data_IF_472112054567
#
_entry.id   IF_472112054567
#
_cell.length_a   1.000
_cell.length_b   1.000
_cell.length_c   1.000
_cell.angle_alpha   90.00
_cell.angle_beta   90.00
_cell.angle_gamma   90.00
#
_symmetry.space_group_name_H-M   'P 1'
#
loop_
_entity.id
_entity.type
_entity.pdbx_description
1 polymer ?
#
# COMPACT_ATOMS: atom_id res chain seq x y z
N UNK A 1 -18.77 -3.72 6.45
CA UNK A 1 -18.59 -4.42 5.13
C UNK A 1 -20.53 -5.22 5.21
N UNK A 2 -21.23 -5.54 6.25
CA UNK A 2 -22.22 -5.65 5.74
C UNK A 2 -23.41 -4.44 5.29
N UNK A 3 -22.92 -3.51 5.69
CA UNK A 3 -23.61 -1.97 5.27
C UNK A 3 -23.78 -2.26 4.11
N UNK A 4 -22.65 -2.35 2.87
CA UNK A 4 -21.60 -1.97 1.91
C UNK A 4 -23.16 -3.32 1.10
N UNK A 5 -22.80 -4.93 1.51
CA UNK A 5 -23.44 -5.66 0.78
C UNK A 5 -25.53 -5.52 1.01
N UNK A 6 -25.78 -4.65 2.03
CA UNK A 6 -27.11 -4.36 2.00
C UNK A 6 -27.53 -3.39 0.82
N UNK A 7 -26.71 -2.34 0.84
CA UNK A 7 -27.05 -1.54 0.12
C UNK A 7 -27.03 -1.67 -1.12
N UNK A 8 -25.70 -3.04 -1.96
CA UNK A 8 -25.76 -3.65 -2.99
C UNK A 8 -27.05 -4.65 -3.40
N UNK A 9 -27.75 -4.89 -2.19
CA UNK A 9 -28.71 -6.00 -2.51
C UNK A 9 -29.88 -5.16 -2.75
N UNK A 10 -29.79 -3.88 -2.30
CA UNK A 10 -30.74 -3.18 -2.88
C UNK A 10 -30.77 -2.49 -4.36
N UNK A 11 -29.36 -2.41 -4.49
CA UNK A 11 -29.31 -1.81 -5.93
C UNK A 11 -29.42 -2.85 -7.20
N UNK A 12 -29.00 -4.28 -6.91
CA UNK A 12 -29.35 -5.67 -7.62
C UNK A 12 -30.81 -5.86 -7.40
N UNK A 13 -31.69 -5.83 -6.63
CA UNK A 13 -32.90 -5.81 -6.34
C UNK A 13 -33.59 -5.00 -7.97
N UNK A 14 -32.87 -3.28 -7.77
CA UNK A 14 -33.55 -2.92 -8.39
C UNK A 14 -32.60 -2.88 -9.88
N UNK A 15 -32.21 -3.90 -10.75
CA UNK A 15 -31.42 -3.77 -11.91
C UNK A 15 -30.02 -2.93 -11.72
N UNK A 16 -29.79 -1.82 -10.78
CA UNK A 16 -28.73 -1.15 -11.02
C UNK A 16 -27.44 -2.11 -10.79
N UNK A 17 -26.10 -1.51 -11.76
CA UNK A 17 -25.26 -2.30 -12.02
C UNK A 17 -23.83 -1.16 -11.40
N UNK A 18 -23.75 -1.09 -9.62
CA UNK A 18 -22.85 -0.03 -9.54
C UNK A 18 -21.67 -0.39 -10.05
N UNK A 19 -20.50 0.87 -9.75
CA UNK A 19 -19.11 1.24 -9.70
C UNK A 19 -18.99 1.13 -7.99
N UNK A 20 -17.75 0.71 -7.69
CA UNK A 20 -17.36 0.70 -6.52
C UNK A 20 -16.12 1.26 -6.38
N UNK A 21 -15.75 2.27 -5.08
CA UNK A 21 -14.59 2.46 -5.29
C UNK A 21 -13.93 2.86 -3.43
N UNK A 22 -13.17 1.30 -3.29
CA UNK A 22 -12.53 1.20 -2.24
C UNK A 22 -11.70 2.06 -1.74
N UNK A 23 -11.53 3.07 -0.87
CA UNK A 23 -10.13 3.72 -0.78
C UNK A 23 -8.88 2.65 0.18
N UNK A 24 -9.29 1.89 0.77
CA UNK A 24 -8.55 1.09 1.02
C UNK A 24 -9.37 -0.56 0.98
N UNK A 25 -8.27 -1.47 0.23
CA UNK A 25 -9.29 -2.54 0.23
C UNK A 25 -9.57 -3.12 1.19
N UNK A 26 -10.98 -3.91 1.98
CA UNK A 26 -10.81 -4.89 3.39
C UNK A 26 -10.55 -6.43 2.67
N UNK A 27 -9.44 -6.96 3.82
CA UNK A 27 -8.48 -8.20 3.45
C UNK A 27 -7.93 -8.18 2.43
N UNK A 28 -7.52 -6.97 1.86
CA UNK A 28 -6.56 -7.13 0.81
C UNK A 28 -5.29 -7.99 0.61
N UNK A 29 -4.85 -8.26 2.16
CA UNK A 29 -3.18 -8.81 2.57
C UNK A 29 -4.20 -10.46 2.70
N UNK A 30 -4.86 -10.75 2.37
CA UNK A 30 -5.21 -12.18 2.58
C UNK A 30 -5.38 -12.49 0.57
N UNK A 31 -4.56 -12.35 -0.22
CA UNK A 31 -4.45 -12.49 -1.33
C UNK A 31 -4.27 -14.06 -2.27
N UNK A 32 -3.07 -15.11 -1.08
CA UNK A 32 -3.29 -16.12 -1.65
C UNK A 32 -3.36 -16.99 -0.45
N UNK A 33 -3.46 -18.55 -0.76
CA UNK A 33 -3.83 -19.47 0.01
C UNK A 33 -2.29 -19.88 0.57
N UNK A 34 -1.78 -19.94 1.82
CA UNK A 34 -0.40 -20.22 2.40
C UNK A 34 -1.10 -21.69 2.85
N UNK A 35 -1.88 -22.19 3.31
CA UNK A 35 -2.00 -23.84 3.86
C UNK A 35 -3.28 -23.96 3.27
N UNK A 36 -3.39 -25.62 3.39
CA UNK A 36 -4.61 -25.98 2.99
C UNK A 36 -5.82 -26.10 3.78
N UNK A 37 -6.71 -25.67 3.63
CA UNK A 37 -7.92 -25.41 4.42
C UNK A 37 -8.04 -23.47 4.58
N UNK A 38 -6.98 -23.34 3.80
CA UNK A 38 -7.48 -21.74 3.60
C UNK A 38 -8.09 -20.86 2.41
N UNK A 39 -8.46 -19.93 2.12
CA UNK A 39 -9.07 -19.32 0.69
C UNK A 39 -8.31 -18.19 0.33
N UNK A 40 -8.22 -17.71 -0.42
CA UNK A 40 -7.78 -16.25 -1.06
C UNK A 40 -9.04 -15.26 -0.82
N UNK A 41 -8.77 -14.75 0.24
CA UNK A 41 -10.20 -13.55 0.74
C UNK A 41 -10.51 -12.72 -0.10
N UNK A 42 -9.40 -11.99 -0.81
CA UNK A 42 -9.55 -10.64 -1.36
C UNK A 42 -9.93 -11.35 -2.58
N UNK A 43 -9.62 -12.30 -2.97
CA UNK A 43 -9.96 -12.41 -4.66
C UNK A 43 -11.31 -13.15 -4.40
N UNK A 44 -11.96 -14.04 -3.60
CA UNK A 44 -13.17 -14.78 -3.02
C UNK A 44 -14.55 -13.39 -3.40
N UNK A 45 -13.89 -12.42 -2.28
CA UNK A 45 -14.29 -10.89 -1.92
C UNK A 45 -14.83 -10.57 -3.54
N UNK A 46 -13.95 -10.12 -4.15
CA UNK A 46 -14.55 -9.56 -5.80
C UNK A 46 -15.00 -10.36 -6.37
N UNK A 47 -14.69 -11.82 -6.20
CA UNK A 47 -15.50 -12.45 -6.96
C UNK A 47 -16.97 -12.07 -6.58
N UNK A 48 -17.62 -12.24 -5.25
CA UNK A 48 -18.78 -11.97 -4.92
C UNK A 48 -19.36 -10.68 -5.36
N UNK A 49 -18.60 -9.43 -5.25
CA UNK A 49 -19.12 -7.83 -5.68
C UNK A 49 -19.07 -8.11 -6.88
N UNK A 50 -18.69 -9.10 -8.09
CA UNK A 50 -18.78 -9.01 -9.32
C UNK A 50 -20.17 -9.72 -9.56
N UNK A 51 -19.60 -11.09 -9.35
CA UNK A 51 -20.60 -12.20 -9.95
C UNK A 51 -21.98 -12.02 -8.92
N UNK A 52 -21.73 -11.78 -7.78
CA UNK A 52 -23.50 -12.04 -7.09
C UNK A 52 -24.13 -10.75 -7.40
N UNK A 53 -23.67 -9.63 -6.71
CA UNK A 53 -24.07 -8.09 -6.61
C UNK A 53 -24.05 -7.12 -7.76
N UNK A 54 -23.33 -8.15 -8.65
CA UNK A 54 -23.34 -7.19 -10.36
C UNK A 54 -22.31 -6.11 -10.40
N UNK A 55 -21.47 -5.66 -9.50
CA UNK A 55 -20.63 -4.63 -9.53
C UNK A 55 -20.16 -4.89 -10.78
N UNK A 56 -20.06 -3.76 -11.85
CA UNK A 56 -19.78 -3.38 -12.90
C UNK A 56 -17.80 -3.35 -12.92
N UNK A 57 -17.68 -2.37 -12.09
CA UNK A 57 -16.25 -1.82 -11.73
C UNK A 57 -15.78 -1.76 -10.44
N UNK A 58 -14.96 -2.47 -9.82
CA UNK A 58 -14.32 -2.35 -8.50
C UNK A 58 -12.78 -0.86 -8.70
N UNK A 59 -12.77 -0.06 -8.55
CA UNK A 59 -11.69 0.72 -8.03
C UNK A 59 -10.97 1.16 -6.50
N UNK A 60 -9.82 0.67 -6.79
CA UNK A 60 -9.17 1.10 -5.07
C UNK A 60 -7.78 1.62 -5.51
N UNK A 61 -6.80 2.26 -4.36
CA UNK A 61 -5.96 2.82 -4.10
C UNK A 61 -4.76 1.05 -3.78
N UNK A 62 -3.72 1.44 -4.05
CA UNK A 62 -2.49 0.12 -4.03
C UNK A 62 -3.05 -0.52 -3.50
N UNK A 63 -3.55 -1.14 -4.44
CA UNK A 63 -4.33 -2.38 -3.29
C UNK A 63 -3.19 -3.73 -3.02
N UNK A 64 -2.81 -4.03 -2.16
CA UNK A 64 -1.62 -5.17 -2.04
C UNK A 64 -1.93 -6.61 -2.71
N UNK A 65 -2.94 -6.61 -3.20
CA UNK A 65 -2.83 -7.49 -4.29
C UNK A 65 -2.50 -7.49 -5.69
N UNK A 66 -2.66 -5.92 -6.00
CA UNK A 66 -2.26 -5.57 -6.92
C UNK A 66 -1.22 -5.84 -8.24
N UNK A 67 -0.55 -6.83 -7.42
CA UNK A 67 0.42 -7.33 -8.10
C UNK A 67 0.19 -9.01 -8.91
N UNK A 68 -0.87 -9.29 -8.08
CA UNK A 68 -1.00 -10.84 -8.27
C UNK A 68 -1.71 -11.31 -10.04
N UNK A 69 -1.38 -12.18 -10.42
CA UNK A 69 -1.59 -12.64 -12.18
C UNK A 69 -3.56 -12.72 -11.64
N UNK A 70 -3.78 -13.36 -10.87
CA UNK A 70 -5.59 -13.75 -10.56
C UNK A 70 -6.18 -11.89 -11.06
N UNK A 71 -5.52 -11.13 -10.58
CA UNK A 71 -6.19 -9.56 -10.51
C UNK A 71 -6.67 -9.21 -11.86
N UNK A 72 -6.06 -9.80 -13.33
CA UNK A 72 -6.34 -9.70 -14.58
C UNK A 72 -7.91 -10.23 -14.64
N UNK A 73 -8.59 -11.11 -14.18
CA UNK A 73 -9.76 -11.67 -14.52
C UNK A 73 -10.96 -10.85 -14.27
N UNK A 74 -10.52 -9.68 -13.41
CA UNK A 74 -11.54 -8.93 -13.04
C UNK A 74 -11.53 -7.47 -13.41
N UNK A 75 -12.72 -6.48 -13.29
CA UNK A 75 -12.65 -5.24 -13.96
C UNK A 75 -12.14 -4.45 -12.36
N UNK A 76 -11.00 -4.37 -12.43
CA UNK A 76 -10.34 -3.85 -11.32
C UNK A 76 -9.63 -2.74 -11.75
N UNK A 77 -9.73 -1.58 -11.57
CA UNK A 77 -8.97 -0.56 -11.59
C UNK A 77 -7.72 0.28 -10.30
N UNK A 78 -6.42 -0.65 -10.30
CA UNK A 78 -5.70 -0.11 -9.06
C UNK A 78 -4.89 1.47 -9.52
N UNK A 79 -5.50 2.10 -8.49
CA UNK A 79 -4.70 3.76 -8.87
C UNK A 79 -3.53 3.75 -7.32
N UNK A 80 -2.69 4.15 -8.35
CA UNK A 80 -1.37 4.39 -7.76
C UNK A 80 -0.92 5.86 -6.74
N UNK A 81 -1.16 5.78 -5.35
CA UNK A 81 -0.24 6.67 -5.04
C UNK A 81 0.90 7.28 -5.08
N UNK A 82 1.15 6.55 -4.69
CA UNK A 82 3.20 6.38 -5.09
C UNK A 82 3.56 7.88 -5.88
N UNK A 83 3.29 8.53 -7.32
CA UNK A 83 3.54 9.22 -7.65
C UNK A 83 3.58 10.63 -6.70
N UNK A 84 2.00 11.04 -6.40
CA UNK A 84 1.91 11.68 -5.06
C UNK A 84 2.45 11.66 -3.86
N UNK A 85 2.85 10.90 -3.26
CA UNK A 85 3.69 10.58 -2.09
C UNK A 85 4.95 11.03 -2.38
N UNK A 86 5.69 10.35 -3.50
CA UNK A 86 7.11 10.98 -3.78
C UNK A 86 7.21 12.46 -4.50
N UNK A 87 6.15 13.18 -5.01
CA UNK A 87 6.27 14.87 -5.23
C UNK A 87 6.13 15.36 -3.79
N UNK A 88 5.39 14.93 -3.02
CA UNK A 88 4.93 15.23 -1.73
C UNK A 88 6.40 15.85 -0.86
N UNK A 89 7.42 14.59 -1.08
CA UNK A 89 8.31 14.35 -0.52
C UNK A 89 9.62 14.57 -0.84
N UNK A 90 9.46 15.10 -2.83
CA UNK A 90 11.03 15.94 -3.22
C UNK A 90 9.92 17.17 -2.71
N UNK A 91 9.12 18.27 -2.56
CA UNK A 91 8.76 19.64 -2.61
C UNK A 91 9.37 19.84 -1.44
N UNK A 92 9.07 19.14 -0.02
CA UNK A 92 9.39 18.85 1.40
C UNK A 92 11.23 18.92 1.53
N UNK A 93 11.66 17.71 0.88
CA UNK A 93 13.16 17.76 1.61
C UNK A 93 14.30 17.73 0.04
N UNK A 94 13.24 18.07 -0.90
CA UNK A 94 14.54 18.51 -2.36
C UNK A 94 14.46 17.39 -2.73
N UNK A 95 15.16 17.51 -4.17
CA UNK A 95 14.67 16.24 -5.19
C UNK A 95 15.96 15.50 -5.19
N UNK A 96 16.55 15.29 -4.44
CA UNK A 96 17.96 14.47 -4.29
C UNK A 96 18.02 13.62 -3.19
N UNK A 97 16.17 12.42 -3.43
CA UNK A 97 16.09 11.30 -2.22
C UNK A 97 16.46 10.12 -3.64
N UNK A 98 17.15 9.47 -2.31
CA UNK A 98 16.88 7.47 -2.89
C UNK A 98 15.67 7.18 -2.84
N UNK A 99 14.82 6.98 -3.75
CA UNK A 99 13.69 6.02 -3.24
C UNK A 99 13.90 4.42 -3.14
N UNK A 100 13.17 3.96 -2.09
CA UNK A 100 13.72 2.28 -2.03
C UNK A 100 12.45 1.72 -1.72
N UNK A 101 12.13 0.68 -1.97
CA UNK A 101 10.70 -0.58 -1.34
C UNK A 101 11.72 -1.00 -0.39
N UNK A 102 10.69 -1.64 0.85
CA UNK A 102 11.73 -2.32 1.52
C UNK A 102 11.66 -3.85 1.46
N UNK A 103 10.91 -4.66 0.75
CA UNK A 103 11.46 -5.44 0.20
C UNK A 103 11.18 -5.71 -1.15
N UNK A 104 11.08 -6.92 -1.91
CA UNK A 104 10.29 -7.46 -3.04
C UNK A 104 9.65 -7.30 -3.17
N UNK A 105 8.34 -7.35 -2.80
CA UNK A 105 7.29 -7.35 -2.13
C UNK A 105 6.52 -6.07 -2.79
N UNK A 106 7.42 -4.97 -1.65
CA UNK A 106 6.83 -3.58 -2.22
C UNK A 106 7.43 -2.88 -3.20
N UNK A 107 8.48 -3.71 -4.21
CA UNK A 107 8.93 -3.75 -5.58
C UNK A 107 7.63 -3.69 -6.29
N UNK A 108 7.32 -4.88 -6.49
CA UNK A 108 6.16 -5.32 -6.97
C UNK A 108 5.05 -4.38 -7.46
N UNK A 109 4.76 -4.32 -6.28
CA UNK A 109 3.65 -3.13 -5.93
C UNK A 109 3.42 -1.65 -5.79
N UNK A 110 4.66 -1.30 -5.72
CA UNK A 110 5.19 0.28 -5.94
C UNK A 110 6.17 0.36 -6.93
N UNK A 111 6.42 -0.39 -7.58
CA UNK A 111 7.79 -0.07 -8.94
C UNK A 111 8.41 0.32 -9.18
N UNK A 112 9.05 0.77 -7.04
CA UNK A 112 10.15 0.85 -6.80
C UNK A 112 11.22 0.02 -6.40
N UNK A 113 12.61 0.30 -6.63
CA UNK A 113 13.54 -0.50 -6.64
C UNK A 113 13.36 -1.28 -5.12
N UNK A 114 13.40 -2.17 -4.76
CA UNK A 114 12.89 -3.22 -3.60
C UNK A 114 14.50 -3.27 -2.75
N UNK A 115 14.60 -3.22 -1.67
CA UNK A 115 16.12 -3.99 -0.80
C UNK A 115 15.45 -5.38 -0.79
N UNK A 116 16.67 -6.38 -1.34
CA UNK A 116 16.71 -7.50 -1.28
C UNK A 116 16.74 -8.40 0.47
N UNK A 117 15.82 -9.77 0.10
CA UNK A 117 15.88 -10.52 1.60
C UNK A 117 16.12 -11.34 1.30
N UNK A 118 16.59 -11.73 2.60
CA UNK A 118 17.55 -13.78 1.90
C UNK A 118 16.75 -13.56 3.55
N UNK A 119 15.89 -15.33 3.56
CA UNK A 119 15.74 -15.76 4.42
C UNK A 119 16.80 -16.74 5.27
N UNK A 120 17.42 -16.71 5.97
CA UNK A 120 17.90 -18.08 6.95
C UNK A 120 17.14 -19.04 7.42
N UNK A 121 16.10 -18.46 7.89
CA UNK A 121 15.42 -19.36 8.87
C UNK A 121 14.27 -18.88 8.82
N UNK A 122 12.98 -19.75 9.39
CA UNK A 122 11.63 -19.21 9.63
C UNK A 122 11.42 -18.09 10.89
N UNK A 123 12.41 -17.37 11.03
CA UNK A 123 12.78 -16.32 12.47
C UNK A 123 13.83 -15.17 12.25
N UNK A 124 14.43 -15.63 11.46
CA UNK A 124 15.47 -14.62 11.20
C UNK A 124 15.50 -13.96 9.97
N UNK A 125 15.14 -13.10 9.17
CA UNK A 125 15.39 -11.74 7.97
C UNK A 125 16.36 -11.57 8.05
N UNK A 126 17.69 -11.41 7.25
CA UNK A 126 18.45 -10.64 7.12
C UNK A 126 18.17 -10.25 5.69
N UNK A 127 18.00 -8.35 5.52
CA UNK A 127 17.77 -7.79 4.55
C UNK A 127 19.53 -6.86 3.99
N UNK A 128 19.26 -8.32 2.67
CA UNK A 128 20.78 -7.54 1.84
C UNK A 128 19.77 -5.98 0.93
N UNK A 129 20.90 -4.94 1.82
CA UNK A 129 20.66 -4.03 0.88
C UNK A 129 21.73 -4.31 -0.73
N UNK A 130 21.40 -4.56 -1.87
CA UNK A 130 22.39 -4.36 -2.81
C UNK A 130 23.26 -2.99 -2.71
N UNK A 131 24.34 -2.91 -2.84
CA UNK A 131 25.73 -2.46 -2.61
C UNK A 131 25.10 -0.75 -2.98
N UNK A 132 24.33 -0.57 -2.34
CA UNK A 132 23.80 1.31 -2.43
C UNK A 132 24.30 1.70 -1.33
N UNK A 133 25.05 2.62 -1.45
CA UNK A 133 25.59 3.61 -0.53
C UNK A 133 24.85 4.78 -0.28
N UNK A 134 24.65 4.66 1.56
CA UNK A 134 23.24 5.38 2.01
C UNK A 134 24.19 6.98 2.45
N UNK A 135 26.08 6.89 2.28
CA UNK A 135 26.22 8.18 3.28
C UNK A 135 25.97 9.22 2.94
N UNK A 136 25.62 10.12 3.67
CA UNK A 136 25.16 11.86 3.83
C UNK A 136 24.16 11.64 3.07
N UNK A 137 23.16 10.76 2.13
CA UNK A 137 22.05 10.96 1.63
C UNK A 137 20.71 10.68 2.27
N UNK A 138 19.33 11.75 1.61
CA UNK A 138 18.06 11.32 2.22
C UNK A 138 17.69 10.08 1.38
N UNK A 139 16.95 9.20 2.53
CA UNK A 139 16.63 7.70 1.96
C UNK A 139 15.40 8.00 2.18
N UNK A 140 14.06 7.62 1.48
CA UNK A 140 13.08 7.55 1.60
C UNK A 140 12.49 6.02 0.99
N UNK A 141 11.98 5.31 2.45
CA UNK A 141 10.85 4.42 2.17
C UNK A 141 10.13 4.17 1.78
N UNK A 142 9.02 3.34 0.75
CA UNK A 142 7.88 3.50 0.03
C UNK A 142 7.31 2.18 0.68
N UNK A 143 5.85 1.79 1.44
CA UNK A 143 5.39 0.73 1.27
C UNK A 143 3.91 1.07 0.94
N UNK A 144 3.20 0.13 1.00
CA UNK A 144 1.85 0.28 0.49
C UNK A 144 0.89 0.25 2.23
N UNK A 145 1.61 -0.23 2.93
CA UNK A 145 0.89 -0.63 4.11
C UNK A 145 1.51 -0.80 5.25
N UNK A 146 1.46 0.50 6.43
CA UNK A 146 1.80 0.25 7.93
C UNK A 146 1.07 -0.62 8.52
N UNK A 147 0.93 -1.52 9.15
CA UNK A 147 0.81 -2.65 9.67
C UNK A 147 1.15 -2.49 11.36
N UNK A 148 1.85 -3.06 11.65
CA UNK A 148 2.94 -2.83 13.25
C UNK A 148 4.15 -1.85 12.49
N UNK A 149 4.24 -1.92 11.94
CA UNK A 149 5.32 -1.01 11.09
C UNK A 149 7.22 -1.92 11.21
N UNK A 150 6.60 -3.51 11.81
CA UNK A 150 8.29 -4.13 11.82
C UNK A 150 9.09 -3.61 10.59
N UNK A 151 8.62 -4.10 9.31
CA UNK A 151 9.67 -4.15 8.23
C UNK A 151 10.29 -2.32 8.16
N UNK A 152 9.62 -1.70 8.49
CA UNK A 152 9.81 -0.11 7.82
C UNK A 152 10.93 0.38 9.13
N UNK A 153 10.90 -0.37 10.58
CA UNK A 153 12.07 0.31 11.42
C UNK A 153 12.71 -0.80 11.52
N UNK A 154 12.75 -1.97 10.89
CA UNK A 154 14.06 -2.88 10.62
C UNK A 154 14.56 -1.63 9.21
N UNK A 155 14.67 -1.12 8.40
CA UNK A 155 14.61 -0.78 7.05
C UNK A 155 15.76 0.46 7.64
N UNK A 156 14.68 1.17 8.55
CA UNK A 156 15.42 2.71 9.09
C UNK A 156 16.62 2.33 9.92
N UNK A 157 16.91 1.23 10.69
CA UNK A 157 17.93 0.48 11.42
C UNK A 157 19.40 0.54 10.44
N UNK A 158 18.72 -0.03 9.43
CA UNK A 158 20.37 -0.35 8.80
C UNK A 158 19.99 1.10 7.54
N UNK A 159 19.28 1.67 6.94
CA UNK A 159 19.56 3.44 6.46
C UNK A 159 20.68 3.95 7.02
N UNK A 160 20.02 4.09 8.51
CA UNK A 160 21.08 5.15 9.59
C UNK A 160 22.44 4.48 9.98
N UNK A 161 22.82 2.98 10.39
CA UNK A 161 24.02 2.36 10.42
C UNK A 161 24.56 2.48 8.88
N UNK A 162 24.20 2.59 7.73
CA UNK A 162 24.67 3.15 6.43
C UNK A 162 25.18 4.02 5.84
N UNK A 163 25.26 5.39 7.16
CA UNK A 163 25.09 6.73 6.60
C UNK A 163 24.49 7.53 6.34
N UNK A 164 23.09 7.09 6.32
CA UNK A 164 21.87 8.00 5.52
C UNK A 164 21.58 9.09 6.71
N UNK A 165 21.74 10.44 5.99
CA UNK A 165 21.56 11.90 6.50
C UNK A 165 19.93 12.01 7.22
N UNK A 166 18.95 11.31 6.36
CA UNK A 166 17.36 11.44 6.74
C UNK A 166 17.09 10.25 5.99
N UNK A 167 16.30 9.96 7.00
CA UNK A 167 15.35 8.70 6.85
C UNK A 167 14.26 9.10 6.67
N UNK A 168 13.22 9.07 6.14
CA UNK A 168 11.95 9.16 5.50
C UNK A 168 10.91 7.60 4.86
N UNK A 169 9.40 7.95 5.88
CA UNK A 169 8.18 7.25 5.38
C UNK A 169 8.05 7.09 4.53
N UNK A 170 6.85 6.97 3.70
CA UNK A 170 6.03 7.27 2.67
C UNK A 170 5.37 6.09 2.68
N UNK A 171 3.88 6.22 2.90
CA UNK A 171 2.94 4.56 2.51
C UNK A 171 1.39 5.02 2.46
N UNK A 172 0.79 4.72 1.38
CA UNK A 172 -0.42 4.68 1.34
C UNK A 172 -1.17 4.49 2.20
N UNK A 173 -1.55 3.44 2.99
CA UNK A 173 -2.26 2.83 4.01
C UNK A 173 -1.57 2.63 5.60
N UNK A 174 -2.46 3.32 6.27
CA UNK A 174 -1.54 3.53 7.65
C UNK A 174 -3.10 2.14 8.60
N UNK A 175 -2.96 1.47 8.57
CA UNK A 175 -3.94 0.24 9.07
C UNK A 175 -4.26 0.45 10.57
N UNK A 176 -2.94 0.15 11.43
CA UNK A 176 -3.10 0.05 12.88
C UNK A 176 -1.93 1.39 13.28
N UNK A 177 -3.17 2.41 14.13
CA UNK A 177 -2.50 3.08 14.52
C UNK A 177 -1.22 3.40 14.95
N UNK A 178 -1.12 2.94 16.12
CA UNK A 178 -0.10 2.48 17.48
C UNK A 178 1.04 2.20 15.97
N UNK A 179 1.16 1.23 14.67
CA UNK A 179 2.43 1.04 14.10
C UNK A 179 2.36 2.47 13.28
N UNK A 180 1.50 3.14 12.80
CA UNK A 180 1.91 4.22 12.33
C UNK A 180 2.89 5.56 13.30
N UNK A 181 2.09 6.07 14.38
CA UNK A 181 2.86 6.59 15.67
C UNK A 181 4.43 5.81 15.76
N UNK A 182 4.39 4.75 15.91
CA UNK A 182 6.25 4.64 16.26
C UNK A 182 6.60 4.32 14.90
N UNK A 183 6.21 4.42 14.03
CA UNK A 183 7.24 4.70 12.69
C UNK A 183 7.02 6.69 12.52
N UNK A 184 6.44 7.12 12.74
CA UNK A 184 6.12 9.29 13.04
C UNK A 184 7.49 9.30 14.04
N UNK A 185 7.44 8.15 15.33
CA UNK A 185 8.53 8.38 16.11
C UNK A 185 9.77 8.43 15.70
N UNK A 186 10.33 7.38 15.19
CA UNK A 186 11.19 6.94 14.50
C UNK A 186 12.03 7.52 13.33
N UNK A 187 11.13 7.81 12.15
CA UNK A 187 11.73 8.50 10.93
C UNK A 187 11.58 9.99 11.06
N UNK A 188 12.79 10.94 10.15
CA UNK A 188 12.89 11.93 9.96
C UNK A 188 11.43 12.89 9.79
N UNK A 189 10.71 12.19 8.89
CA UNK A 189 9.34 12.39 8.43
C UNK A 189 9.04 11.39 7.90
N UNK A 190 7.30 11.29 8.20
CA UNK A 190 6.53 10.42 7.71
C UNK A 190 5.54 10.93 6.40
N UNK A 191 5.23 10.67 5.35
CA UNK A 191 4.38 10.82 4.55
C UNK A 191 3.05 9.90 4.42
N UNK A 192 1.78 10.12 4.80
CA UNK A 192 0.71 8.97 5.04
C UNK A 192 0.31 9.58 4.31
N UNK A 193 -0.80 9.18 3.46
CA UNK A 193 -2.20 9.36 2.47
C UNK A 193 -3.61 9.14 3.65
N UNK A 194 -4.49 10.08 3.43
CA UNK A 194 -5.46 10.10 4.24
C UNK A 194 -7.29 8.57 3.53
N UNK A 195 -6.40 7.60 2.77
CA UNK A 195 -6.94 6.22 2.42
C UNK A 195 -7.61 5.88 3.30
N UNK A 196 -6.85 5.64 4.82
CA UNK A 196 -7.40 5.64 6.05
C UNK A 196 -7.05 6.78 6.89
N UNK A 197 -8.04 7.81 7.21
CA UNK A 197 -8.24 8.44 7.76
C UNK A 197 -7.51 8.38 9.21
N UNK A 198 -6.52 9.15 9.28
CA UNK A 198 -6.01 9.52 11.02
C UNK A 198 -5.28 10.48 11.19
N UNK A 199 -5.12 10.80 12.73
CA UNK A 199 -4.14 11.95 12.81
C UNK A 199 -3.09 12.35 11.88
N UNK A 200 -2.62 10.92 11.75
CA UNK A 200 -0.40 11.29 11.13
C UNK A 200 -0.89 11.55 9.57
N UNK A 201 -2.28 10.91 9.09
CA UNK A 201 -2.18 11.43 7.39
C UNK A 201 -2.14 12.86 7.38
N UNK A 202 -1.14 13.01 6.23
CA UNK A 202 -0.82 14.35 6.01
C UNK A 202 -0.87 14.29 4.35
N UNK A 203 -1.12 13.22 3.71
CA UNK A 203 -0.93 13.52 1.93
C UNK A 203 -2.78 13.05 1.28
N UNK A 204 -3.14 14.22 0.66
CA UNK A 204 -4.70 14.05 0.18
C UNK A 204 -4.54 13.39 -1.08
N UNK A 205 -5.75 12.65 -1.01
CA UNK A 205 -5.67 11.72 -2.00
C UNK A 205 -7.06 12.63 -3.13
N UNK A 206 -7.55 13.32 -2.81
CA UNK A 206 -8.96 13.68 -3.30
C UNK A 206 -8.65 14.02 -4.99
N UNK A 207 -7.56 14.72 -5.68
CA UNK A 207 -7.29 15.23 -6.63
C UNK A 207 -6.72 13.94 -7.39
N UNK A 208 -6.55 12.71 -6.63
CA UNK A 208 -6.18 11.52 -7.33
C UNK A 208 -7.44 10.81 -8.00
N UNK A 209 -8.32 10.44 -6.71
CA UNK A 209 -9.38 9.80 -6.70
C UNK A 209 -10.29 10.79 -8.34
N UNK A 210 -10.64 11.87 -8.35
CA UNK A 210 -11.27 12.90 -8.94
C UNK A 210 -11.01 12.57 -10.77
N UNK A 211 -9.04 12.56 -10.82
CA UNK A 211 -8.46 12.81 -11.95
C UNK A 211 -8.64 11.16 -12.83
N UNK A 212 -9.01 9.96 -12.33
CA UNK A 212 -9.09 8.45 -12.24
C UNK A 212 -10.50 8.28 -12.45
N UNK A 213 -10.89 8.32 -11.85
CA UNK A 213 -12.63 8.31 -11.33
C UNK A 213 -13.43 9.67 -12.42
N UNK A 214 -13.78 10.53 -12.19
CA UNK A 214 -14.37 11.44 -13.17
C UNK A 214 -13.37 12.20 -14.15
N UNK A 215 -12.90 11.13 -15.35
CA UNK A 215 -12.36 12.02 -16.43
C UNK A 215 -12.99 13.43 -17.06
N UNK A 216 -12.63 14.16 -16.25
CA UNK A 216 -13.32 15.47 -17.06
C UNK A 216 -12.45 15.57 -18.21
#
# INVERSE_FOLDING_TARGET
MIELELTLQILKDNGIKPEIFFTYFPYGMQDEVFKKGEINVAENLIEKLINYYKVKKIYTIDAHFGGRKWVKKYSIINISAVPILTERAKRDCGKNILFLSPDQGGQRRTKILGVQKERYNSFSVKIFSPKINFEGKIVAVIDDIIKTGGTLLKFQEIAKRSGARKVLALATHGVIPAGVSKIKKKYSKLYLTNTIKQKESNVDITDLILKNIFKA
#
